data_IF_175369673942
#
_entry.id   IF_175369673942
#
_cell.length_a   1.000
_cell.length_b   1.000
_cell.length_c   1.000
_cell.angle_alpha   90.00
_cell.angle_beta   90.00
_cell.angle_gamma   90.00
#
_symmetry.space_group_name_H-M   'P 1'
#
loop_
_entity.id
_entity.type
_entity.pdbx_description
1 polymer ?
#
# COMPACT_ATOMS: atom_id res chain seq x y z
N UNK A 1 5.02 -11.11 -24.10
CA UNK A 1 4.76 -10.40 -23.11
C UNK A 1 4.72 -10.33 -21.23
N UNK A 2 5.50 -9.76 -20.63
CA UNK A 2 5.36 -9.96 -19.69
C UNK A 2 4.01 -9.44 -18.85
N UNK A 3 3.38 -10.36 -17.92
CA UNK A 3 1.90 -10.16 -17.63
C UNK A 3 1.55 -9.83 -16.42
N UNK A 4 0.72 -8.76 -15.75
CA UNK A 4 0.68 -8.29 -14.31
C UNK A 4 -0.71 -8.40 -14.40
N UNK A 5 -1.15 -9.05 -12.97
CA UNK A 5 -2.40 -9.01 -12.92
C UNK A 5 -2.62 -8.05 -11.85
N UNK A 6 -3.63 -7.27 -11.59
CA UNK A 6 -3.99 -6.22 -10.40
C UNK A 6 -5.32 -6.42 -10.12
N UNK A 7 -5.78 -6.41 -8.67
CA UNK A 7 -6.89 -7.14 -8.38
C UNK A 7 -7.22 -5.47 -7.06
N UNK A 8 -7.74 -4.99 -7.23
CA UNK A 8 -7.69 -3.78 -6.43
C UNK A 8 -9.57 -3.28 -5.82
N UNK A 9 -10.32 -2.10 -5.18
CA UNK A 9 -11.32 -2.02 -4.97
C UNK A 9 -11.24 -1.94 -3.33
N UNK A 10 -12.35 -1.63 -2.74
CA UNK A 10 -12.40 -1.00 -1.59
C UNK A 10 -12.31 -2.26 -0.56
N UNK A 11 -12.12 -1.83 0.93
CA UNK A 11 -12.39 -3.22 2.14
C UNK A 11 -13.60 -3.98 1.78
N UNK A 12 -13.33 -5.02 2.35
CA UNK A 12 -14.42 -5.89 2.60
C UNK A 12 -14.92 -6.70 1.40
N UNK A 13 -14.45 -6.27 -0.10
CA UNK A 13 -15.07 -6.77 -1.10
C UNK A 13 -14.45 -8.13 -1.62
N UNK A 14 -13.50 -9.31 -0.73
CA UNK A 14 -13.34 -10.15 -1.33
C UNK A 14 -12.10 -10.27 -1.74
N UNK A 15 -11.25 -9.27 -2.25
CA UNK A 15 -9.89 -9.63 -3.40
C UNK A 15 -8.95 -10.33 -2.86
N UNK A 16 -8.74 -10.70 -1.82
CA UNK A 16 -7.57 -11.42 -1.28
C UNK A 16 -8.22 -12.67 -1.31
N UNK A 17 -9.18 -13.21 -1.26
CA UNK A 17 -10.08 -14.42 -1.77
C UNK A 17 -10.32 -14.98 -3.24
N UNK A 18 -9.88 -13.57 -3.95
CA UNK A 18 -10.27 -14.05 -5.56
C UNK A 18 -8.94 -14.20 -5.95
N UNK A 19 -7.77 -12.99 -5.58
CA UNK A 19 -6.64 -13.37 -5.47
C UNK A 19 -5.99 -14.45 -5.22
N UNK A 20 -6.59 -14.92 -4.28
CA UNK A 20 -5.89 -16.67 -4.19
C UNK A 20 -6.29 -17.83 -5.02
N UNK A 21 -7.53 -17.66 -5.16
CA UNK A 21 -8.13 -18.54 -6.32
C UNK A 21 -7.72 -18.45 -7.26
N UNK A 22 -7.26 -17.06 -8.27
CA UNK A 22 -6.65 -16.92 -9.72
C UNK A 22 -4.83 -17.57 -9.15
N UNK A 23 -4.45 -17.50 -8.24
CA UNK A 23 -2.90 -17.76 -8.21
C UNK A 23 -3.03 -19.28 -8.38
N UNK A 24 -3.60 -19.76 -7.62
CA UNK A 24 -3.89 -21.37 -7.64
C UNK A 24 -4.29 -22.24 -9.31
N UNK A 25 -5.08 -20.80 -9.72
CA UNK A 25 -5.42 -21.47 -10.81
C UNK A 25 -4.34 -21.05 -11.82
N UNK A 26 -3.51 -19.95 -11.73
CA UNK A 26 -2.76 -19.40 -12.92
C UNK A 26 -1.29 -19.58 -12.63
N UNK A 27 -1.19 -20.27 -11.77
CA UNK A 27 0.47 -20.49 -10.72
C UNK A 27 0.93 -19.58 -10.48
N UNK A 28 0.35 -18.46 -10.05
CA UNK A 28 0.91 -17.09 -9.37
C UNK A 28 1.16 -16.94 -8.09
N UNK A 29 1.76 -15.74 -7.49
CA UNK A 29 1.69 -15.35 -6.42
C UNK A 29 1.53 -13.61 -6.03
N UNK A 30 1.23 -13.69 -4.98
CA UNK A 30 0.56 -12.38 -4.62
C UNK A 30 1.51 -11.06 -4.21
N UNK A 31 1.49 -9.86 -3.77
CA UNK A 31 2.24 -8.67 -3.82
C UNK A 31 1.18 -8.16 -3.41
N UNK A 32 1.63 -8.03 -1.54
CA UNK A 32 0.45 -6.88 -1.21
C UNK A 32 0.64 -5.58 -1.01
N UNK A 33 -0.60 -4.65 -1.90
CA UNK A 33 -0.54 -3.01 -2.43
C UNK A 33 -1.69 -2.65 -0.93
N UNK A 34 -0.84 -2.76 0.10
CA UNK A 34 -1.61 -2.71 1.33
C UNK A 34 -0.86 -1.82 2.61
N UNK A 35 -1.09 -0.15 2.82
CA UNK A 35 0.20 0.58 3.68
C UNK A 35 0.12 0.09 5.35
N UNK A 36 -0.98 -0.69 5.47
CA UNK A 36 -0.59 -1.17 6.50
C UNK A 36 -0.53 -2.43 7.20
N UNK A 37 -0.38 -3.61 5.91
CA UNK A 37 0.27 -4.37 6.44
C UNK A 37 1.66 -4.87 5.95
N UNK A 38 2.21 -3.65 5.70
CA UNK A 38 3.73 -3.58 5.68
C UNK A 38 4.39 -4.17 7.27
N UNK A 39 3.42 -3.61 8.45
CA UNK A 39 4.00 -3.70 9.65
C UNK A 39 3.71 -4.93 10.35
N UNK A 40 4.58 -5.09 11.14
CA UNK A 40 4.92 -6.33 11.83
C UNK A 40 4.00 -6.31 12.85
N UNK A 41 3.23 -7.67 13.71
CA UNK A 41 2.87 -7.77 14.48
C UNK A 41 1.41 -6.97 14.69
N UNK A 42 1.07 -6.46 13.28
CA UNK A 42 -0.46 -5.57 12.86
C UNK A 42 -1.33 -6.91 12.42
N UNK A 43 -1.60 -7.80 12.79
CA UNK A 43 -1.85 -8.60 12.30
C UNK A 43 -3.46 -8.90 12.09
N UNK A 44 -4.17 -8.50 13.39
CA UNK A 44 -5.76 -8.45 13.33
C UNK A 44 -6.31 -7.15 12.81
N UNK A 45 -6.11 -6.09 13.32
CA UNK A 45 -6.36 -4.80 13.01
C UNK A 45 -6.39 -4.09 11.67
N UNK A 46 -5.18 -4.66 10.72
CA UNK A 46 -5.12 -4.74 9.76
C UNK A 46 -5.63 -5.49 9.03
N UNK A 47 -6.48 -6.11 8.90
CA UNK A 47 -7.04 -7.61 8.67
C UNK A 47 -6.06 -8.58 7.72
N UNK A 48 -5.01 -8.69 8.06
CA UNK A 48 -4.09 -9.60 7.30
C UNK A 48 -4.58 -10.96 6.99
N UNK A 49 -4.49 -11.32 5.91
CA UNK A 49 -4.95 -12.92 5.77
C UNK A 49 -4.12 -13.78 5.34
N UNK A 50 -3.93 -14.17 5.91
CA UNK A 50 -2.82 -14.74 6.40
C UNK A 50 -2.54 -16.24 7.25
N UNK A 51 -1.74 -17.51 6.90
CA UNK A 51 -2.08 -18.22 7.88
C UNK A 51 -1.28 -18.02 9.19
N UNK A 52 -2.12 -18.02 10.55
CA UNK A 52 -1.00 -17.68 11.56
C UNK A 52 -0.55 -18.26 12.05
N UNK A 53 0.12 -19.62 11.87
CA UNK A 53 1.49 -20.36 11.77
C UNK A 53 2.65 -19.88 10.99
N UNK A 54 2.25 -19.31 9.63
CA UNK A 54 3.20 -18.88 8.69
C UNK A 54 4.04 -17.82 9.28
N UNK A 55 5.34 -18.48 9.71
CA UNK A 55 6.29 -17.25 9.98
C UNK A 55 6.80 -16.54 8.38
N UNK A 56 7.36 -15.24 9.20
CA UNK A 56 8.20 -15.18 7.76
C UNK A 56 9.01 -15.94 7.03
N UNK A 57 8.96 -16.83 5.71
CA UNK A 57 9.97 -17.58 5.42
C UNK A 57 10.90 -16.34 4.45
N UNK A 58 11.99 -16.38 5.23
CA UNK A 58 13.63 -15.35 4.57
C UNK A 58 13.77 -16.19 3.00
N UNK A 59 13.95 -15.38 2.38
CA UNK A 59 14.64 -16.23 0.83
C UNK A 59 15.87 -15.98 0.84
N UNK A 60 16.75 -15.80 1.95
CA UNK A 60 18.12 -15.59 1.89
C UNK A 60 18.73 -16.92 1.49
N UNK A 61 18.10 -17.88 1.48
CA UNK A 61 18.47 -18.82 0.83
C UNK A 61 17.90 -19.35 -0.76
N UNK A 62 17.12 -18.33 -1.04
CA UNK A 62 17.03 -18.67 -2.85
C UNK A 62 16.34 -17.68 -3.46
N UNK A 63 16.68 -16.74 -3.08
CA UNK A 63 16.69 -15.57 -3.74
C UNK A 63 18.62 -15.00 -4.42
N UNK A 64 18.05 -15.21 -5.75
CA UNK A 64 18.97 -14.57 -6.73
C UNK A 64 19.94 -13.73 -6.15
N UNK A 65 21.13 -14.00 -6.12
CA UNK A 65 22.25 -12.65 -5.25
C UNK A 65 21.99 -11.42 -5.58
N UNK A 66 21.37 -11.27 -7.18
CA UNK A 66 20.83 -10.17 -7.26
C UNK A 66 19.68 -9.08 -6.60
N UNK A 67 19.07 -9.88 -5.40
CA UNK A 67 18.14 -9.22 -4.79
C UNK A 67 18.70 -8.60 -3.27
N UNK A 68 19.71 -8.30 -3.72
CA UNK A 68 21.16 -7.78 -2.72
C UNK A 68 20.89 -6.11 -3.27
N UNK A 69 19.54 -5.92 -3.30
CA UNK A 69 19.19 -4.00 -3.62
C UNK A 69 19.39 -3.18 -2.07
N UNK A 70 20.74 -2.39 -2.92
CA UNK A 70 20.72 -1.01 -1.84
C UNK A 70 19.88 -0.68 -0.71
N UNK A 71 18.76 -1.03 -0.86
CA UNK A 71 17.26 -0.84 0.10
C UNK A 71 17.72 -1.75 1.29
N UNK A 72 18.74 -3.19 0.86
CA UNK A 72 18.50 -4.08 1.99
C UNK A 72 19.75 -3.75 2.98
N UNK A 73 20.72 -3.54 1.88
CA UNK A 73 21.77 -2.83 1.98
C UNK A 73 21.76 -1.63 2.73
N UNK A 74 21.38 -1.17 3.69
CA UNK A 74 21.42 0.35 4.38
C UNK A 74 22.33 1.73 3.63
N UNK A 75 21.78 2.46 3.30
CA UNK A 75 22.85 3.85 2.87
C UNK A 75 23.87 4.12 4.13
N UNK A 76 24.84 4.19 3.19
CA UNK A 76 26.08 4.79 3.85
C UNK A 76 25.40 6.44 4.84
N UNK A 77 25.32 6.69 6.35
CA UNK A 77 24.77 7.80 6.63
C UNK A 77 23.24 7.92 7.59
N UNK A 78 23.34 6.65 8.80
CA UNK A 78 22.41 7.11 9.35
C UNK A 78 21.91 5.75 9.66
N UNK A 79 21.35 4.89 10.45
CA UNK A 79 20.83 3.58 10.98
C UNK A 79 20.59 2.56 10.00
N UNK A 80 21.46 1.09 10.16
CA UNK A 80 20.94 0.47 9.18
C UNK A 80 19.18 0.03 9.59
N UNK A 81 18.71 0.34 8.71
CA UNK A 81 17.33 -0.33 8.74
C UNK A 81 17.38 -1.50 8.19
N UNK A 82 17.06 -2.78 8.38
CA UNK A 82 16.74 -3.81 7.56
C UNK A 82 15.53 -4.02 6.96
N UNK A 83 15.00 -4.09 6.05
CA UNK A 83 13.83 -4.32 5.41
C UNK A 83 14.13 -5.90 5.42
N UNK A 84 13.54 -6.81 5.79
CA UNK A 84 13.28 -8.27 5.77
C UNK A 84 11.97 -8.20 4.98
N UNK A 85 12.49 -8.20 3.17
CA UNK A 85 11.61 -8.83 2.29
C UNK A 85 11.33 -10.43 2.18
N UNK A 86 10.26 -10.96 2.31
CA UNK A 86 9.72 -12.33 2.35
C UNK A 86 8.63 -11.97 2.36
N UNK A 87 7.56 -13.68 2.20
CA UNK A 87 6.45 -13.76 2.09
C UNK A 87 5.91 -14.58 3.00
N UNK A 88 4.45 -14.78 3.65
CA UNK A 88 3.84 -14.96 4.37
C UNK A 88 2.78 -16.06 3.54
N UNK A 89 2.33 -17.17 3.57
CA UNK A 89 1.22 -18.23 2.88
C UNK A 89 0.20 -17.87 3.64
N UNK A 90 -1.01 -18.00 2.66
CA UNK A 90 -2.13 -17.72 2.77
C UNK A 90 -2.46 -19.49 1.79
N UNK A 91 -2.90 -20.44 2.51
CA UNK A 91 -3.24 -21.48 1.65
C UNK A 91 -2.30 -22.28 0.40
N UNK A 92 -0.99 -21.86 0.82
CA UNK A 92 0.31 -22.35 0.20
C UNK A 92 0.46 -21.46 -0.97
N UNK A 93 -0.29 -20.34 -0.78
CA UNK A 93 0.29 -19.22 -2.08
C UNK A 93 1.07 -18.13 -1.54
N UNK A 94 2.36 -17.54 -2.19
CA UNK A 94 3.13 -16.66 -0.90
C UNK A 94 2.26 -15.50 -1.32
N UNK A 95 2.44 -14.57 -0.28
CA UNK A 95 2.13 -13.18 -0.15
C UNK A 95 3.26 -12.48 0.04
N UNK A 96 3.69 -11.48 -0.90
CA UNK A 96 4.55 -10.99 -0.20
C UNK A 96 4.40 -9.48 -0.13
N UNK A 97 5.40 -8.52 0.44
CA UNK A 97 5.37 -7.21 0.79
C UNK A 97 3.94 -7.21 2.23
N UNK A 98 4.28 -8.43 3.00
CA UNK A 98 3.64 -7.86 4.71
C UNK A 98 4.50 -8.21 5.55
N UNK A 99 4.18 -7.23 6.52
CA UNK A 99 5.75 -7.68 7.78
C UNK A 99 6.93 -7.41 7.83
N UNK A 100 7.19 -6.14 6.09
CA UNK A 100 8.69 -5.82 6.26
C UNK A 100 9.24 -4.91 6.75
N UNK A 101 8.29 -4.02 7.80
CA UNK A 101 8.98 -3.03 8.93
C UNK A 101 8.47 -2.94 10.10
N UNK A 102 8.96 -2.69 11.06
CA UNK A 102 8.10 -2.66 12.28
C UNK A 102 7.57 -1.15 12.42
N UNK A 103 6.86 -1.14 13.44
CA UNK A 103 5.63 -0.53 13.58
C UNK A 103 5.94 1.00 13.63
N UNK A 104 7.38 1.29 14.24
CA UNK A 104 7.86 2.80 14.36
C UNK A 104 8.73 3.21 12.88
N UNK A 105 8.23 2.40 12.23
CA UNK A 105 9.09 2.57 10.59
C UNK A 105 8.16 3.89 9.91
N UNK A 106 8.97 4.58 9.19
CA UNK A 106 7.77 5.52 8.04
C UNK A 106 7.81 4.96 6.95
N UNK A 107 7.27 4.03 6.59
CA UNK A 107 7.24 3.25 5.17
C UNK A 107 6.45 4.82 4.35
N UNK A 108 7.05 4.35 2.95
CA UNK A 108 6.58 5.43 2.28
C UNK A 108 6.57 4.71 0.95
N UNK A 109 5.87 5.00 -0.44
CA UNK A 109 5.64 4.37 -1.63
C UNK A 109 6.80 4.50 -2.48
N UNK A 110 7.99 5.15 -2.29
CA UNK A 110 8.65 5.14 -3.03
C UNK A 110 9.50 4.21 -2.63
N UNK A 111 9.43 3.41 -1.04
CA UNK A 111 10.12 2.21 -0.89
C UNK A 111 9.03 1.66 -1.21
N UNK A 112 7.86 1.32 -1.31
CA UNK A 112 7.19 -0.10 -1.72
C UNK A 112 7.17 -0.18 -3.27
N UNK A 113 7.11 1.01 -4.14
CA UNK A 113 7.28 0.88 -5.72
C UNK A 113 9.16 0.06 -5.78
N UNK A 114 9.64 0.36 -5.08
CA UNK A 114 11.12 -0.61 -5.46
C UNK A 114 11.51 -1.70 -4.79
N UNK A 115 10.09 -2.15 -3.42
CA UNK A 115 10.26 -3.36 -3.70
C UNK A 115 8.99 -4.17 -4.10
N UNK A 116 8.47 -3.92 -4.56
CA UNK A 116 7.74 -4.38 -5.63
C UNK A 116 7.63 -4.80 -6.68
N UNK A 117 8.52 -3.66 -7.33
CA UNK A 117 9.31 -4.10 -8.88
C UNK A 117 10.34 -4.95 -8.48
N UNK A 118 10.96 -4.91 -7.81
CA UNK A 118 11.77 -6.38 -7.63
C UNK A 118 11.39 -7.68 -7.04
N UNK A 119 10.25 -7.89 -6.49
CA UNK A 119 9.55 -8.59 -6.42
C UNK A 119 8.64 -9.15 -7.86
N UNK A 120 7.92 -8.43 -8.28
CA UNK A 120 7.64 -8.74 -9.59
C UNK A 120 8.58 -9.82 -11.08
N UNK A 121 9.77 -8.91 -10.76
CA UNK A 121 10.63 -9.25 -11.46
C UNK A 121 11.25 -10.36 -11.28
N UNK A 122 11.72 -10.74 -9.65
CA UNK A 122 11.44 -12.10 -9.05
C UNK A 122 10.62 -13.17 -9.56
N UNK A 123 8.90 -12.99 -9.45
CA UNK A 123 7.92 -13.71 -9.66
C UNK A 123 8.39 -14.20 -10.99
N UNK A 124 8.29 -13.80 -12.45
CA UNK A 124 8.69 -13.41 -13.83
C UNK A 124 10.06 -13.93 -14.44
N UNK A 125 10.99 -13.84 -12.99
CA UNK A 125 12.13 -15.19 -13.40
C UNK A 125 11.92 -16.10 -12.94
N UNK A 126 10.97 -16.83 -12.50
CA UNK A 126 10.66 -18.00 -11.99
C UNK A 126 9.46 -18.45 -12.78
N UNK A 127 9.07 -17.65 -13.95
CA UNK A 127 8.18 -18.09 -14.67
C UNK A 127 6.46 -17.79 -14.36
N UNK A 128 6.64 -17.32 -13.13
CA UNK A 128 5.25 -17.31 -12.58
C UNK A 128 4.12 -16.19 -12.33
N UNK A 129 2.87 -16.09 -12.30
CA UNK A 129 2.63 -14.57 -12.74
C UNK A 129 2.21 -14.29 -11.36
N UNK A 130 2.93 -12.18 -11.16
CA UNK A 130 2.47 -11.74 -10.58
C UNK A 130 1.38 -10.91 -10.55
N UNK A 131 0.46 -10.94 -9.10
CA UNK A 131 -0.53 -10.37 -8.76
C UNK A 131 -0.64 -9.60 -7.80
N UNK A 132 -0.54 -8.30 -7.94
CA UNK A 132 -1.07 -7.16 -7.21
C UNK A 132 -2.52 -7.25 -6.13
N UNK A 133 -2.29 -7.33 -5.39
CA UNK A 133 -3.96 -7.08 -4.09
C UNK A 133 -3.97 -6.07 -3.60
N UNK A 134 -4.87 -5.35 -3.53
CA UNK A 134 -5.06 -3.89 -2.47
C UNK A 134 -5.86 -2.72 -2.24
N UNK A 135 -5.59 -2.35 -1.10
CA UNK A 135 -7.08 -0.71 -1.21
C UNK A 135 -6.28 0.21 -1.34
N UNK A 136 -4.93 0.03 -1.35
CA UNK A 136 -4.02 1.63 -0.90
C UNK A 136 -3.74 2.17 -2.63
N UNK A 137 -4.58 2.74 -3.16
CA UNK A 137 -4.81 3.20 -4.11
C UNK A 137 -3.46 4.19 -4.95
N UNK A 138 -3.17 4.56 -3.95
CA UNK A 138 -1.44 5.44 -3.92
C UNK A 138 -0.27 4.57 -4.62
N UNK A 139 -0.14 3.45 -3.93
CA UNK A 139 0.40 2.22 -4.52
C UNK A 139 0.55 1.68 -5.43
N UNK A 140 -0.96 0.93 -6.27
CA UNK A 140 -1.51 0.84 -7.27
C UNK A 140 -0.73 1.85 -8.03
N UNK A 141 -1.41 2.99 -8.03
CA UNK A 141 -0.76 4.34 -9.30
C UNK A 141 0.61 4.06 -8.88
N UNK A 142 1.38 4.25 -8.16
CA UNK A 142 2.88 4.08 -8.19
C UNK A 142 3.37 3.22 -9.09
N UNK A 143 2.99 1.81 -9.36
CA UNK A 143 3.23 1.05 -10.08
C UNK A 143 2.68 1.17 -11.71
N UNK A 144 1.75 1.43 -11.83
CA UNK A 144 0.82 1.74 -12.85
C UNK A 144 1.52 2.80 -13.84
N UNK A 145 1.86 3.73 -13.18
CA UNK A 145 2.31 5.08 -13.65
C UNK A 145 3.73 5.62 -13.28
N UNK A 146 4.77 6.12 -13.87
CA UNK A 146 5.58 6.94 -14.41
C UNK A 146 5.17 8.38 -12.74
N UNK A 147 5.83 8.43 -12.11
CA UNK A 147 5.78 9.78 -11.20
C UNK A 147 6.56 10.29 -10.77
N UNK A 148 6.93 11.48 -11.26
CA UNK A 148 8.43 12.50 -11.34
C UNK A 148 8.35 12.68 -9.42
N UNK A 149 9.38 12.36 -9.11
CA UNK A 149 9.46 13.27 -6.89
C UNK A 149 9.14 12.23 -6.64
N UNK A 150 8.95 10.80 -7.02
CA UNK A 150 8.88 9.87 -5.81
C UNK A 150 9.75 9.19 -5.03
N UNK A 151 10.51 9.57 -5.26
CA UNK A 151 11.90 9.10 -5.12
C UNK A 151 12.55 9.86 -4.72
N UNK A 152 12.38 11.20 -4.28
CA UNK A 152 13.04 12.48 -3.70
C UNK A 152 12.95 12.20 -1.90
N UNK A 153 13.51 12.19 -1.42
CA UNK A 153 13.43 11.94 0.17
C UNK A 153 13.09 13.31 1.01
N UNK A 154 12.51 13.12 2.01
CA UNK A 154 11.97 14.35 2.28
C UNK A 154 12.64 15.48 2.89
N UNK A 155 12.69 16.45 3.06
CA UNK A 155 13.41 17.20 3.86
C UNK A 155 12.90 17.75 4.73
N UNK A 156 13.82 17.27 6.25
CA UNK A 156 12.97 17.52 7.42
C UNK A 156 13.14 19.02 8.06
N UNK A 157 14.32 19.52 7.32
CA UNK A 157 14.30 20.49 7.91
C UNK A 157 14.00 22.03 7.30
N UNK A 158 13.11 21.52 5.67
CA UNK A 158 12.48 22.28 5.21
C UNK A 158 11.09 22.33 5.79
N UNK A 159 10.42 20.96 5.89
CA UNK A 159 9.25 20.49 6.65
C UNK A 159 9.06 21.23 7.70
N UNK A 160 9.83 21.57 9.14
CA UNK A 160 9.88 21.92 10.17
C UNK A 160 9.63 23.34 9.59
N UNK A 161 9.88 24.15 8.85
CA UNK A 161 9.60 26.11 8.31
C UNK A 161 8.09 25.55 7.90
N UNK A 162 7.61 23.96 6.83
CA UNK A 162 6.74 25.10 6.16
C UNK A 162 5.41 24.51 7.02
N UNK A 163 5.53 23.48 7.85
CA UNK A 163 4.92 22.60 9.12
C UNK A 163 4.14 24.08 9.79
N UNK A 164 4.73 25.06 10.10
CA UNK A 164 4.27 26.44 10.38
C UNK A 164 3.78 27.63 9.83
N UNK A 165 3.33 27.11 8.27
CA UNK A 165 2.53 27.80 7.02
C UNK A 165 0.99 27.64 7.53
N UNK A 166 0.12 28.72 7.02
CA UNK A 166 -1.02 28.55 6.67
C UNK A 166 -1.09 27.90 5.18
N UNK A 167 -2.38 27.17 4.78
CA UNK A 167 -2.28 26.60 3.32
C UNK A 167 -1.91 27.99 2.33
N UNK A 168 -2.88 29.29 2.85
CA UNK A 168 -2.54 30.62 1.85
C UNK A 168 -1.25 30.39 1.90
N UNK A 169 -0.32 30.56 2.74
CA UNK A 169 1.01 31.08 2.93
C UNK A 169 1.52 29.67 1.99
N UNK A 170 1.32 28.37 1.94
CA UNK A 170 1.94 27.58 1.16
C UNK A 170 1.76 27.58 -0.33
N UNK A 171 0.53 28.06 -0.41
CA UNK A 171 0.40 28.17 -2.03
C UNK A 171 0.97 29.73 -2.15
N UNK A 172 1.18 30.39 -1.60
CA UNK A 172 2.07 31.45 -2.29
C UNK A 172 3.57 31.13 -2.11
N UNK A 173 4.03 30.64 -1.28
CA UNK A 173 5.63 29.92 -1.32
C UNK A 173 5.33 29.50 -2.45
N UNK A 174 4.78 28.36 -3.18
CA UNK A 174 4.70 27.02 -4.17
C UNK A 174 4.50 28.14 -5.07
N UNK A 175 3.60 29.31 -5.39
CA UNK A 175 3.92 29.64 -6.90
C UNK A 175 5.19 30.42 -6.69
N UNK A 176 5.64 31.37 -5.85
CA UNK A 176 7.07 31.78 -5.93
C UNK A 176 8.11 30.40 -6.38
N UNK A 177 7.62 29.26 -6.08
CA UNK A 177 8.59 28.26 -6.33
C UNK A 177 8.47 27.98 -8.24
N UNK A 178 7.08 27.63 -7.97
CA UNK A 178 6.46 27.61 -9.80
C UNK A 178 5.13 27.63 -9.59
N UNK A 179 4.72 28.26 -10.37
CA UNK A 179 3.47 28.97 -10.75
C UNK A 179 2.60 27.85 -11.31
N UNK A 180 3.16 27.13 -12.30
CA UNK A 180 3.25 26.19 -13.27
C UNK A 180 2.70 24.85 -12.64
N UNK A 181 3.54 24.41 -11.31
CA UNK A 181 3.61 23.34 -10.95
C UNK A 181 1.70 23.62 -9.97
N UNK A 182 1.70 25.00 -9.26
CA UNK A 182 0.68 25.30 -8.79
C UNK A 182 -0.63 24.86 -9.79
N UNK A 183 -0.58 25.13 -10.60
CA UNK A 183 -1.67 25.11 -11.39
C UNK A 183 -2.06 23.83 -12.49
N UNK A 184 -0.42 23.18 -12.14
CA UNK A 184 -1.48 21.92 -12.32
C UNK A 184 -2.14 20.97 -11.35
N UNK A 185 -2.28 21.26 -10.08
CA UNK A 185 -2.70 20.87 -9.15
C UNK A 185 -4.17 21.01 -9.17
N UNK A 186 -4.83 20.03 -9.15
CA UNK A 186 -6.63 20.13 -8.98
C UNK A 186 -6.67 20.86 -7.45
N UNK A 187 -7.99 21.17 -7.32
CA UNK A 187 -8.34 22.10 -6.22
C UNK A 187 -7.82 21.45 -4.82
N UNK A 188 -8.53 20.31 -4.30
CA UNK A 188 -8.36 19.47 -3.78
C UNK A 188 -7.00 19.22 -3.11
N UNK A 189 -6.03 19.20 -4.28
CA UNK A 189 -4.52 19.19 -3.52
C UNK A 189 -4.20 20.56 -3.53
N UNK A 190 -4.72 21.77 -3.92
CA UNK A 190 -4.37 22.87 -3.60
C UNK A 190 -4.59 23.50 -2.07
N UNK A 191 -5.63 22.77 -1.48
CA UNK A 191 -5.88 23.25 -0.16
C UNK A 191 -5.32 21.58 0.59
N UNK A 192 -4.51 20.92 0.72
CA UNK A 192 -4.22 20.07 1.26
C UNK A 192 -2.79 20.49 1.49
N UNK A 193 -2.20 20.70 3.23
CA UNK A 193 -0.89 21.10 3.56
C UNK A 193 0.13 19.88 3.27
N UNK A 194 -0.31 19.48 3.70
CA UNK A 194 0.71 17.53 3.14
C UNK A 194 1.54 17.61 1.65
N UNK A 195 0.21 17.89 0.97
CA UNK A 195 0.68 18.24 -0.79
C UNK A 195 0.73 19.25 -1.02
N UNK A 196 0.55 20.39 -0.71
CA UNK A 196 1.35 21.89 -0.96
C UNK A 196 2.84 21.62 -0.34
N UNK A 197 3.18 21.17 0.99
CA UNK A 197 4.80 20.92 1.81
C UNK A 197 5.29 19.96 0.71
N UNK A 198 4.72 18.77 0.06
CA UNK A 198 5.71 17.85 -0.61
C UNK A 198 5.63 18.26 -2.03
N UNK A 199 4.62 18.96 -2.70
CA UNK A 199 5.38 20.10 -4.06
C UNK A 199 6.87 20.87 -4.02
N UNK A 200 6.21 21.20 -2.54
CA UNK A 200 7.65 22.66 -2.87
C UNK A 200 8.96 21.64 -2.48
N UNK A 201 8.86 21.09 -1.91
CA UNK A 201 9.84 20.40 -1.50
C UNK A 201 10.30 19.17 -2.78
N UNK A 202 9.88 18.47 -3.44
CA UNK A 202 10.21 18.30 -5.02
C UNK A 202 10.71 19.34 -5.78
N UNK A 203 10.03 20.44 -5.73
CA UNK A 203 10.51 21.62 -6.97
C UNK A 203 11.70 22.45 -6.31
N UNK A 204 12.02 22.20 -5.02
CA UNK A 204 13.08 22.48 -4.59
C UNK A 204 14.27 21.79 -4.23
N UNK A 205 14.61 20.26 -4.59
CA UNK A 205 15.05 19.51 -4.78
C UNK A 205 15.29 19.48 -6.28
N UNK A 206 14.35 20.00 -7.31
CA UNK A 206 14.96 20.03 -8.70
C UNK A 206 15.41 21.20 -9.32
N UNK A 207 15.45 22.25 -8.47
CA UNK A 207 16.06 23.56 -8.27
C UNK A 207 17.49 23.30 -8.14
N UNK A 208 18.00 22.67 -7.13
CA UNK A 208 19.47 22.08 -6.33
C UNK A 208 19.99 21.05 -7.39
N UNK A 209 19.32 20.14 -7.98
CA UNK A 209 19.96 19.20 -8.58
C UNK A 209 20.02 19.48 -10.42
N UNK A 210 19.49 20.81 -10.79
CA UNK A 210 19.44 20.86 -12.44
C UNK A 210 20.51 20.67 -12.78
N UNK A 211 21.64 20.89 -11.98
CA UNK A 211 23.12 20.47 -12.90
C UNK A 211 23.62 19.19 -12.72
N UNK A 212 23.01 18.32 -12.12
CA UNK A 212 23.16 17.24 -11.32
C UNK A 212 22.46 15.98 -11.75
N UNK A 213 21.80 15.99 -12.90
CA UNK A 213 20.60 15.35 -13.31
C UNK A 213 21.39 13.89 -13.74
N UNK A 214 20.59 12.71 -13.84
CA UNK A 214 19.22 12.79 -13.57
C UNK A 214 18.79 12.12 -12.32
N UNK A 215 17.51 12.35 -12.95
CA UNK A 215 16.59 11.64 -11.58
C UNK A 215 17.48 10.36 -11.37
N UNK A 216 17.64 10.50 -9.41
CA UNK A 216 18.55 9.39 -9.13
C UNK A 216 18.58 7.98 -9.65
N UNK A 217 19.12 8.06 -10.74
CA UNK A 217 19.54 6.61 -11.39
C UNK A 217 20.44 5.93 -10.41
N UNK A 218 20.78 6.63 -9.41
CA UNK A 218 21.37 6.05 -8.23
C UNK A 218 20.76 4.95 -8.00
N UNK A 219 19.45 4.79 -7.95
CA UNK A 219 19.06 3.49 -7.64
C UNK A 219 18.34 2.56 -8.49
N UNK A 220 19.09 2.95 -9.73
CA UNK A 220 18.79 1.65 -11.19
C UNK A 220 20.73 1.73 -11.25
N UNK A 221 21.30 1.60 -10.40
CA UNK A 221 22.67 1.40 -10.89
C UNK A 221 22.76 0.10 -10.57
N UNK A 222 22.46 -1.25 -10.98
CA UNK A 222 22.36 -2.78 -11.09
C UNK A 222 21.71 -3.41 -10.85
N UNK A 223 20.94 -3.63 -12.00
CA UNK A 223 20.69 -4.71 -12.68
C UNK A 223 19.03 -4.98 -12.87
N UNK A 224 18.23 -4.15 -12.42
CA UNK A 224 16.53 -3.94 -12.83
C UNK A 224 15.91 -2.72 -14.00
N UNK A 225 15.84 -3.00 -14.97
CA UNK A 225 15.02 -1.65 -15.77
C UNK A 225 13.78 -1.70 -15.25
N UNK A 226 13.30 -0.35 -14.91
CA UNK A 226 12.29 0.44 -14.41
C UNK A 226 11.79 0.05 -14.98
N UNK A 227 10.22 -0.10 -14.63
CA UNK A 227 8.81 -0.59 -14.94
C UNK A 227 8.28 0.49 -15.61
N UNK A 228 8.57 0.39 -16.62
CA UNK A 228 7.41 1.75 -17.65
C UNK A 228 6.20 0.58 -18.10
N UNK A 229 5.29 1.59 -17.28
CA UNK A 229 3.93 0.77 -17.90
C UNK A 229 3.32 1.41 -19.00
N UNK A 230 3.37 1.34 -20.33
CA UNK A 230 3.10 2.24 -21.61
C UNK A 230 3.71 3.24 -21.99
N UNK A 231 5.01 3.04 -22.85
CA UNK A 231 5.17 4.22 -24.02
C UNK A 231 6.50 4.87 -23.44
N UNK A 232 7.58 4.49 -23.09
CA UNK A 232 8.78 5.11 -23.52
C UNK A 232 9.58 3.65 -24.24
N UNK A 233 10.80 4.06 -24.96
CA UNK A 233 12.03 3.53 -25.19
C UNK A 233 12.91 2.66 -24.37
N UNK A 234 12.55 1.75 -24.49
CA UNK A 234 14.20 0.70 -23.19
C UNK A 234 13.33 0.53 -21.74
N UNK A 235 11.36 0.00 -22.01
CA UNK A 235 11.14 -0.54 -20.65
C UNK A 235 10.37 -1.71 -21.61
N UNK A 236 10.17 -2.53 -19.99
CA UNK A 236 9.31 -3.92 -20.07
C UNK A 236 8.67 -3.24 -20.73
N UNK A 237 7.80 -4.01 -21.90
CA UNK A 237 6.32 -3.92 -22.24
C UNK A 237 5.76 -5.07 -21.43
N UNK A 238 4.83 -3.98 -20.83
CA UNK A 238 4.00 -5.37 -19.90
C UNK A 238 2.15 -5.03 -19.97
N UNK A 239 2.02 -6.39 -20.05
CA UNK A 239 0.67 -6.65 -20.33
C UNK A 239 0.00 -6.55 -18.71
N UNK A 240 -0.99 -5.57 -18.93
CA UNK A 240 -1.50 -5.36 -17.25
C UNK A 240 -3.09 -5.91 -17.27
N UNK A 241 -3.20 -6.54 -16.34
CA UNK A 241 -5.26 -6.99 -16.05
C UNK A 241 -5.42 -5.62 -15.27
N UNK A 242 -6.53 -5.10 -15.07
CA UNK A 242 -6.99 -4.17 -13.65
C UNK A 242 -8.23 -4.93 -13.31
N UNK A 243 -8.48 -5.92 -12.37
CA UNK A 243 -9.71 -5.81 -12.27
C UNK A 243 -10.19 -5.23 -10.77
N UNK A 244 -11.37 -4.55 -10.73
CA UNK A 244 -11.77 -3.49 -9.62
C UNK A 244 -12.93 -4.70 -8.98
N UNK A 245 -13.19 -5.20 -7.97
CA UNK A 245 -14.20 -5.42 -6.62
C UNK A 245 -15.17 -4.23 -6.14
N UNK A 246 -16.45 -3.90 -6.51
CA UNK A 246 -17.22 -3.34 -5.84
C UNK A 246 -18.41 -3.85 -5.44
N UNK A 247 -19.56 -3.37 -4.43
CA UNK A 247 -20.70 -3.66 -3.82
C UNK A 247 -21.42 -3.04 -3.91
N UNK A 248 -22.93 -2.95 -3.78
CA UNK A 248 -23.54 -1.81 -3.57
C UNK A 248 -23.71 -1.26 -2.11
N UNK A 249 -22.98 0.01 -1.89
CA UNK A 249 -22.93 0.57 -0.43
C UNK A 249 -23.25 -0.05 0.79
N UNK A 250 -24.87 -0.64 0.79
CA UNK A 250 -25.28 -1.66 1.75
C UNK A 250 -24.91 -2.54 2.07
N UNK A 251 -24.84 -3.63 1.22
CA UNK A 251 -24.01 -4.50 1.26
C UNK A 251 -22.36 -4.59 1.72
N UNK A 252 -21.84 -3.35 1.11
CA UNK A 252 -20.43 -2.84 1.51
C UNK A 252 -20.14 -2.70 2.88
N UNK A 253 -21.09 -2.07 3.79
CA UNK A 253 -21.52 -1.74 4.78
C UNK A 253 -21.29 -2.71 5.46
N UNK A 254 -22.53 -3.85 5.44
CA UNK A 254 -22.79 -4.86 6.09
C UNK A 254 -21.36 -5.73 6.40
N UNK A 255 -21.13 -6.43 4.86
CA UNK A 255 -19.19 -6.63 5.13
C UNK A 255 -18.48 -5.45 6.61
N UNK A 256 -18.43 -4.59 5.94
CA UNK A 256 -17.32 -3.83 6.65
C UNK A 256 -17.94 -3.82 8.42
N UNK A 257 -18.96 -3.70 8.73
CA UNK A 257 -19.73 -4.22 10.06
C UNK A 257 -19.35 -5.91 10.78
N UNK A 258 -19.56 -6.79 10.25
CA UNK A 258 -19.28 -7.95 10.22
C UNK A 258 -17.59 -8.53 10.21
N UNK A 259 -16.68 -7.47 9.71
CA UNK A 259 -15.27 -7.45 9.38
C UNK A 259 -14.92 -7.16 11.12
N UNK A 260 -15.42 -5.99 11.28
CA UNK A 260 -14.77 -5.32 12.56
C UNK A 260 -15.12 -6.09 13.74
N UNK A 261 -16.52 -6.34 14.07
CA UNK A 261 -16.74 -7.44 15.15
C UNK A 261 -16.16 -8.80 14.69
N UNK A 262 -15.65 -9.47 13.67
CA UNK A 262 -14.97 -10.34 13.86
C UNK A 262 -13.44 -10.63 14.66
N UNK A 263 -13.09 -8.92 13.94
CA UNK A 263 -11.57 -8.34 14.20
C UNK A 263 -11.95 -8.28 16.18
N UNK A 264 -12.52 -7.75 16.47
CA UNK A 264 -13.13 -7.67 17.98
C UNK A 264 -12.63 -9.22 19.06
N UNK A 265 -13.98 -10.31 17.79
CA UNK A 265 -13.80 -11.87 18.62
C UNK A 265 -12.59 -12.52 18.33
N UNK A 266 -11.47 -12.24 17.29
CA UNK A 266 -10.38 -12.48 17.26
C UNK A 266 -9.31 -11.90 18.19
N UNK A 267 -9.81 -11.27 18.81
CA UNK A 267 -8.79 -10.30 19.99
C UNK A 267 -7.43 -8.98 19.67
N UNK A 268 -8.56 -8.03 19.05
CA UNK A 268 -7.60 -6.90 18.64
C UNK A 268 -7.07 -6.37 19.80
N UNK A 269 -7.84 -5.80 20.71
CA UNK A 269 -7.36 -5.57 22.10
C UNK A 269 -6.17 -6.09 22.37
N UNK A 270 -5.76 -7.45 22.38
CA UNK A 270 -4.88 -8.14 22.51
C UNK A 270 -3.57 -7.62 21.97
N UNK A 271 -3.69 -8.03 20.54
CA UNK A 271 -2.64 -7.36 19.82
C UNK A 271 -1.97 -5.90 20.21
N UNK A 272 -3.45 -4.86 20.03
CA UNK A 272 -2.70 -3.92 20.95
C UNK A 272 -1.89 -3.38 21.74
N UNK A 273 -2.94 -4.08 23.08
CA UNK A 273 -1.63 -4.11 24.18
C UNK A 273 -0.41 -4.41 24.20
N UNK A 274 -0.04 -5.69 22.97
CA UNK A 274 1.30 -6.07 23.11
C UNK A 274 1.82 -5.52 22.00
N UNK A 275 1.70 -4.22 21.58
CA UNK A 275 2.55 -3.36 20.63
C UNK A 275 2.88 -2.00 22.09
N UNK A 276 1.86 -2.18 22.76
CA UNK A 276 1.79 -0.78 23.70
C UNK A 276 3.01 -1.36 24.59
N UNK A 277 2.79 -2.46 25.27
CA UNK A 277 3.86 -3.30 25.64
C UNK A 277 5.68 -3.70 25.43
N UNK A 278 5.57 -3.53 23.96
CA UNK A 278 6.76 -3.48 23.24
C UNK A 278 7.34 -2.03 22.98
N UNK A 279 6.99 -1.28 23.41
CA UNK A 279 7.07 0.62 23.56
C UNK A 279 6.64 1.30 22.15
N UNK A 280 5.61 0.90 21.56
CA UNK A 280 5.33 1.81 20.46
C UNK A 280 3.65 2.32 20.86
N UNK A 281 3.87 3.65 20.61
CA UNK A 281 3.37 4.51 21.23
C UNK A 281 2.37 5.10 20.30
N UNK A 282 1.40 5.93 20.55
CA UNK A 282 0.15 6.26 19.40
C UNK A 282 0.54 7.01 18.79
N UNK A 283 1.41 8.04 18.74
CA UNK A 283 2.17 8.85 17.31
C UNK A 283 3.12 7.78 16.34
N UNK A 284 3.41 6.40 16.76
CA UNK A 284 4.23 5.64 15.64
C UNK A 284 3.27 5.93 14.60
N UNK A 285 3.63 5.82 13.28
CA UNK A 285 2.91 5.89 11.96
C UNK A 285 1.97 4.77 11.47
N UNK A 286 2.44 3.48 12.22
CA UNK A 286 1.35 2.38 12.33
C UNK A 286 0.52 2.19 13.28
N UNK A 287 0.37 3.07 14.31
CA UNK A 287 -0.57 2.92 15.20
C UNK A 287 -1.99 4.32 14.64
N UNK A 288 -1.28 5.23 13.94
CA UNK A 288 -2.57 5.71 13.25
C UNK A 288 -3.49 5.47 11.95
N UNK A 289 -3.42 3.66 12.33
CA UNK A 289 -3.85 2.86 11.04
C UNK A 289 -5.34 3.13 11.68
N UNK A 290 -6.33 3.00 10.56
CA UNK A 290 -8.18 2.03 11.41
C UNK A 290 -7.52 0.93 11.80
N UNK A 291 -8.90 0.71 13.15
CA UNK A 291 -8.49 -0.49 13.97
C UNK A 291 -7.22 -0.62 15.31
N UNK A 292 -6.66 0.45 15.28
CA UNK A 292 -5.70 1.16 16.02
C UNK A 292 -5.99 2.18 17.03
N UNK A 293 -5.94 3.10 16.06
CA UNK A 293 -5.75 4.70 16.44
C UNK A 293 -7.38 4.83 16.95
N UNK A 294 -8.27 4.21 17.03
CA UNK A 294 -9.93 4.24 17.90
C UNK A 294 -9.91 3.62 18.99
N UNK A 295 -8.55 3.10 19.58
CA UNK A 295 -8.44 2.19 20.97
C UNK A 295 -7.57 3.40 21.67
N UNK A 296 -7.13 4.39 21.10
CA UNK A 296 -6.18 5.80 22.31
C UNK A 296 -6.58 5.52 23.49
N UNK A 297 -8.03 6.01 23.63
CA UNK A 297 -9.13 6.64 24.42
C UNK A 297 -9.19 5.17 25.17
N UNK A 298 -9.77 4.27 25.13
CA UNK A 298 -9.75 3.25 25.98
C UNK A 298 -8.31 2.45 26.81
N UNK A 299 -7.06 2.77 26.14
CA UNK A 299 -6.02 2.22 26.78
C UNK A 299 -5.34 3.65 27.44
N UNK A 300 -6.03 4.50 27.19
CA UNK A 300 -5.46 5.62 28.10
C UNK A 300 -6.13 6.01 29.87
N UNK A 301 -7.71 5.49 29.11
CA UNK A 301 -8.68 5.75 30.45
C UNK A 301 -7.91 5.10 31.66
N UNK A 302 -7.76 5.85 32.88
CA UNK A 302 -7.14 5.05 34.21
C UNK A 302 -8.72 4.03 34.90
N UNK A 303 -9.17 4.50 34.64
CA UNK A 303 -10.94 3.15 34.99
C UNK A 303 -10.75 2.38 34.70
N UNK A 304 -10.85 0.89 35.63
CA UNK A 304 -11.29 -0.64 35.08
C UNK A 304 -11.65 -1.15 34.20
N UNK A 305 -10.61 -1.82 33.44
CA UNK A 305 -11.35 -2.08 32.03
C UNK A 305 -12.76 -2.75 32.09
N UNK A 306 -12.90 -3.17 33.28
CA UNK A 306 -14.14 -3.74 33.18
C UNK A 306 -15.49 -3.13 33.76
N UNK A 307 -15.34 -1.85 33.54
CA UNK A 307 -16.55 -0.63 33.62
C UNK A 307 -16.56 -0.05 32.31
N UNK A 308 -15.92 -0.50 31.30
CA UNK A 308 -15.98 0.22 29.79
C UNK A 308 -16.52 -0.33 29.29
N UNK A 309 -17.76 -0.65 29.30
CA UNK A 309 -18.68 -1.77 27.97
C UNK A 309 -18.93 -0.39 27.52
N UNK A 310 -19.54 0.43 28.13
CA UNK A 310 -19.70 1.61 26.85
C UNK A 310 -18.87 1.96 26.13
N UNK A 311 -17.88 2.49 26.71
CA UNK A 311 -16.59 3.24 25.53
C UNK A 311 -16.50 2.51 24.92
N UNK A 312 -16.49 1.05 24.72
CA UNK A 312 -15.89 -0.09 24.32
C UNK A 312 -16.85 0.05 22.98
N UNK A 313 -18.53 -0.07 22.73
CA UNK A 313 -19.30 -0.04 22.50
C UNK A 313 -19.22 1.02 21.31
N UNK A 314 -18.95 2.56 22.00
CA UNK A 314 -18.50 4.07 21.27
C UNK A 314 -17.55 3.71 20.46
N UNK A 315 -16.87 2.97 20.45
CA UNK A 315 -15.25 2.56 19.96
C UNK A 315 -15.53 2.13 18.66
N UNK A 316 -15.81 0.80 18.78
CA UNK A 316 -16.66 -0.51 17.85
C UNK A 316 -17.54 0.40 16.43
N UNK A 317 -18.33 1.21 17.19
CA UNK A 317 -19.15 2.18 16.38
C UNK A 317 -18.32 3.22 15.51
N UNK A 318 -17.99 3.72 16.13
CA UNK A 318 -16.58 4.69 15.78
C UNK A 318 -15.82 4.17 14.31
N UNK A 319 -14.91 2.98 14.73
CA UNK A 319 -14.51 2.42 14.29
C UNK A 319 -14.99 2.17 12.69
N UNK A 320 -16.55 1.13 12.79
CA UNK A 320 -17.40 0.88 11.61
C UNK A 320 -17.10 2.07 11.02
N UNK A 321 -17.39 3.18 11.57
CA UNK A 321 -17.80 4.52 10.79
C UNK A 321 -16.88 4.70 9.52
N UNK A 322 -15.37 4.90 10.40
CA UNK A 322 -14.35 5.22 9.19
C UNK A 322 -13.87 4.68 8.86
N UNK A 323 -14.07 2.74 9.22
CA UNK A 323 -13.98 2.02 8.00
C UNK A 323 -15.10 2.17 6.47
N UNK A 324 -16.04 2.63 7.04
CA UNK A 324 -17.23 2.80 5.80
C UNK A 324 -16.73 4.06 5.64
N UNK A 325 -16.18 5.26 6.03
CA UNK A 325 -15.36 6.37 5.17
C UNK A 325 -14.10 6.07 4.27
N UNK A 326 -13.73 5.15 4.71
CA UNK A 326 -12.32 4.73 4.23
C UNK A 326 -12.67 3.85 2.83
N UNK A 327 -13.37 2.90 2.90
CA UNK A 327 -14.08 2.55 2.02
C UNK A 327 -14.58 2.96 0.29
N UNK A 328 -15.51 4.35 0.57
CA UNK A 328 -16.06 5.31 0.05
C UNK A 328 -14.79 5.97 -0.87
N UNK A 329 -13.53 6.39 0.43
CA UNK A 329 -12.61 7.37 -0.41
C UNK A 329 -11.52 6.30 -1.10
N UNK A 330 -11.50 4.66 -0.53
CA UNK A 330 -11.10 3.46 -1.85
C UNK A 330 -11.48 3.67 -3.33
N UNK A 331 -13.02 3.72 -3.47
CA UNK A 331 -13.79 3.58 -4.32
C UNK A 331 -13.80 4.86 -5.32
N UNK A 332 -13.99 5.88 -4.71
CA UNK A 332 -13.49 7.06 -5.41
C UNK A 332 -12.38 7.06 -5.83
N UNK A 333 -11.35 6.87 -5.10
CA UNK A 333 -10.04 6.96 -5.54
C UNK A 333 -9.63 5.92 -6.85
N UNK A 334 -10.33 5.05 -6.93
CA UNK A 334 -10.17 3.80 -7.96
C UNK A 334 -10.59 4.14 -8.77
N UNK A 335 -12.17 4.84 -8.88
CA UNK A 335 -13.00 5.24 -9.96
C UNK A 335 -12.39 6.19 -11.76
N UNK A 336 -11.41 7.07 -10.59
CA UNK A 336 -10.30 7.79 -11.40
C UNK A 336 -9.61 7.05 -12.15
N UNK A 337 -8.87 5.92 -12.33
CA UNK A 337 -8.37 5.13 -12.96
C UNK A 337 -8.67 4.40 -13.92
N UNK A 338 -8.01 4.70 -15.17
CA UNK A 338 -8.64 4.53 -16.35
C UNK A 338 -8.23 2.74 -16.62
N UNK A 339 -8.93 1.98 -17.08
CA UNK A 339 -8.45 0.62 -17.47
C UNK A 339 -8.54 -0.66 -16.07
N UNK A 340 -9.89 -0.23 -15.44
CA UNK A 340 -10.17 -0.58 -14.42
C UNK A 340 -11.58 -1.65 -14.76
N UNK A 341 -11.32 -2.96 -15.20
CA UNK A 341 -12.79 -3.76 -15.26
C UNK A 341 -13.35 -4.35 -13.90
N UNK A 342 -14.33 -3.12 -13.74
CA UNK A 342 -15.25 -3.77 -12.80
C UNK A 342 -16.10 -4.48 -12.81
N UNK A 343 -16.21 -4.95 -11.08
CA UNK A 343 -16.74 -6.50 -11.05
C UNK A 343 -18.30 -6.09 -9.82
N UNK A 344 -18.98 -6.44 -9.94
CA UNK A 344 -19.91 -6.30 -8.88
C UNK A 344 -20.14 -7.60 -7.90
N UNK A 345 -19.84 -7.86 -6.80
CA UNK A 345 -19.48 -9.31 -5.68
C UNK A 345 -20.64 -9.56 -5.48
N UNK A 346 -22.15 -8.75 -5.88
CA UNK A 346 -23.34 -9.35 -5.54
C UNK A 346 -23.97 -9.98 -6.46
N UNK A 347 -23.28 -10.49 -8.05
CA UNK A 347 -23.57 -10.84 -8.82
C UNK A 347 -23.14 -12.17 -8.52
N UNK A 348 -23.92 -13.44 -8.77
CA UNK A 348 -24.04 -14.85 -8.65
C UNK A 348 -22.77 -15.32 -9.66
N UNK A 349 -22.57 -14.98 -10.46
CA UNK A 349 -21.74 -15.00 -12.11
C UNK A 349 -20.21 -14.05 -11.71
N UNK A 350 -19.42 -12.95 -10.94
CA UNK A 350 -19.02 -12.10 -10.76
C UNK A 350 -17.57 -13.07 -10.65
N UNK A 351 -17.48 -14.44 -10.18
CA UNK A 351 -16.29 -14.86 -9.84
C UNK A 351 -16.16 -15.78 -11.64
N UNK A 352 -16.54 -15.89 -12.04
CA UNK A 352 -16.95 -17.08 -13.42
C UNK A 352 -16.49 -16.11 -14.30
N UNK A 353 -17.12 -14.93 -14.81
CA UNK A 353 -16.84 -13.69 -15.71
C UNK A 353 -15.15 -13.28 -15.70
N UNK A 354 -14.60 -12.93 -14.14
CA UNK A 354 -13.14 -12.39 -13.58
C UNK A 354 -11.97 -13.84 -14.40
N UNK A 355 -12.95 -15.13 -14.06
CA UNK A 355 -12.05 -16.19 -14.06
C UNK A 355 -11.83 -16.42 -15.97
N UNK A 356 -12.95 -15.98 -17.08
CA UNK A 356 -13.42 -16.24 -18.51
C UNK A 356 -12.13 -15.34 -18.33
N UNK A 357 -12.25 -13.83 -18.23
CA UNK A 357 -11.69 -12.72 -18.90
C UNK A 357 -9.95 -13.05 -17.93
N UNK A 358 -9.88 -13.26 -16.95
CA UNK A 358 -7.99 -13.55 -16.80
C UNK A 358 -7.73 -14.59 -17.75
N UNK A 359 -8.73 -15.79 -18.02
CA UNK A 359 -7.89 -16.65 -18.88
C UNK A 359 -7.54 -16.45 -20.14
N UNK A 360 -8.57 -15.73 -20.81
CA UNK A 360 -8.45 -15.24 -21.94
C UNK A 360 -6.82 -14.49 -21.85
N UNK A 361 -6.85 -13.33 -20.93
CA UNK A 361 -5.58 -12.53 -20.86
C UNK A 361 -4.48 -13.29 -21.00
N UNK A 362 -4.55 -14.41 -19.82
CA UNK A 362 -3.11 -15.06 -19.55
C UNK A 362 -3.09 -15.71 -20.89
N UNK A 363 -4.17 -16.63 -21.90
CA UNK A 363 -3.72 -17.40 -22.80
C UNK A 363 -3.65 -16.72 -23.84
N UNK A 364 -3.66 -15.72 -24.09
CA UNK A 364 -3.32 -14.49 -25.34
C UNK A 364 -2.17 -14.65 -25.79
N UNK A 365 -0.71 -15.15 -25.55
CA UNK A 365 0.44 -15.01 -26.10
C UNK A 365 0.98 -16.70 -26.44
N UNK A 366 -0.19 -17.82 -26.43
CA UNK A 366 0.27 -18.85 -26.80
C UNK A 366 -0.43 -19.28 -27.90
N UNK A 367 -1.18 -18.39 -28.87
CA UNK A 367 -1.56 -18.14 -30.10
C UNK A 367 -0.75 -17.15 -30.68
#
# INVERSE_FOLDING_TARGET
MKQLLIICGPTATGKTALALHLAKKFGGELISADSRQVYRGMDIGTGKDIDQKSKIKNQNEKLNPSFTSPLIKGRRGGVNKKFTVGFRNKDEVPIWLVDIVEPDYVFNVGEFKQLAEAVIQDIWQRGKLPIIVGGTGLYVRALLRPWDGIFIPPNASLRQKLDKLTVEELQTELKKNTSEKFESMNHSDRFNPRRLVRAIEVEEWKKQNVHNSPLPSLILREGFPPLRLRGGQGALRTDNLLIGLTAPPDELFHRIDARVDERMKQGVLGEIEKLLKKGYSWEKPAMSGLGYREWEPFFENSEPKSQNSKLISEIIERWKLDEKQYAKRQLTWFKKEAGIEWFDITSTDYQKRVIEMVDKWYNKQNV
#
